data_IF_736517910858
#
_entry.id   IF_736517910858
#
_cell.length_a   1.000
_cell.length_b   1.000
_cell.length_c   1.000
_cell.angle_alpha   90.00
_cell.angle_beta   90.00
_cell.angle_gamma   90.00
#
_symmetry.space_group_name_H-M   'P 1'
#
loop_
_entity.id
_entity.type
_entity.pdbx_description
1 polymer ?
#
# COMPACT_ATOMS: atom_id res chain seq x y z
N UNK A 1 -10.19 -13.41 -10.51
CA UNK A 1 -9.56 -11.76 -9.68
C UNK A 1 -8.76 -11.44 -10.79
N UNK A 2 -8.42 -9.62 -10.76
CA UNK A 2 -8.06 -8.93 -12.00
C UNK A 2 -7.37 -8.49 -11.12
N UNK A 3 -5.61 -8.43 -11.12
CA UNK A 3 -5.07 -8.11 -10.19
C UNK A 3 -4.65 -8.43 -9.03
N UNK A 4 -3.47 -8.84 -8.72
CA UNK A 4 -2.33 -9.09 -7.12
C UNK A 4 -2.10 -8.43 -6.56
N UNK A 5 -2.48 -7.49 -6.91
CA UNK A 5 -2.06 -6.48 -5.67
C UNK A 5 -2.88 -6.38 -4.09
N UNK A 6 -3.11 -6.20 -2.67
CA UNK A 6 -3.31 -6.49 -1.49
C UNK A 6 -4.72 -6.83 -1.48
N UNK A 7 -5.51 -6.04 -2.63
CA UNK A 7 -7.02 -6.24 -2.48
C UNK A 7 -7.38 -7.99 -3.15
N UNK A 8 -6.70 -7.89 -4.35
CA UNK A 8 -6.44 -8.63 -4.81
C UNK A 8 -6.50 -10.58 -4.12
N UNK A 9 -5.14 -10.09 -3.64
CA UNK A 9 -5.10 -11.33 -2.69
C UNK A 9 -5.96 -11.67 -1.69
N UNK A 10 -6.70 -10.66 -0.56
CA UNK A 10 -6.93 -10.43 0.00
C UNK A 10 -8.62 -11.21 -0.60
N UNK A 11 -8.96 -11.05 -1.71
CA UNK A 11 -10.25 -11.32 -2.21
C UNK A 11 -9.66 -12.99 -2.55
N UNK A 12 -8.62 -13.44 -2.72
CA UNK A 12 -8.51 -14.64 -3.25
C UNK A 12 -8.18 -15.48 -2.24
N UNK A 13 -7.91 -14.92 -1.01
CA UNK A 13 -7.55 -15.96 0.26
C UNK A 13 -9.77 -15.47 0.96
N UNK A 14 -9.97 -15.24 1.12
CA UNK A 14 -11.63 -15.24 1.35
C UNK A 14 -12.64 -16.16 0.59
N UNK A 15 -12.37 -15.80 -0.55
CA UNK A 15 -13.69 -16.39 -1.33
C UNK A 15 -12.39 -17.77 -1.62
N UNK A 16 -11.44 -18.81 -1.55
CA UNK A 16 -11.10 -19.73 -1.42
C UNK A 16 -11.30 -20.98 -0.44
N UNK A 17 -11.98 -19.56 0.71
CA UNK A 17 -12.18 -20.76 1.70
C UNK A 17 -13.18 -21.21 1.94
N UNK A 18 -13.88 -20.91 0.31
CA UNK A 18 -15.10 -22.34 0.19
C UNK A 18 -15.04 -23.34 -0.80
N UNK A 19 -14.80 -24.61 -0.64
CA UNK A 19 -14.00 -25.42 -1.44
C UNK A 19 -14.55 -25.60 -2.76
N UNK A 20 -15.83 -25.37 -3.01
CA UNK A 20 -16.90 -25.24 -4.11
C UNK A 20 -16.63 -24.21 -5.34
N UNK A 21 -15.60 -23.21 -4.51
CA UNK A 21 -15.40 -22.05 -5.79
C UNK A 21 -13.70 -22.80 -6.42
N UNK A 22 -13.22 -22.38 -7.43
CA UNK A 22 -12.52 -22.54 -7.93
C UNK A 22 -11.72 -20.96 -8.34
N UNK A 23 -10.50 -20.60 -7.80
CA UNK A 23 -10.35 -18.75 -7.85
C UNK A 23 -9.01 -18.90 -8.99
N UNK A 24 -9.07 -18.08 -10.09
CA UNK A 24 -7.86 -17.81 -10.38
C UNK A 24 -7.30 -16.42 -10.19
N UNK A 25 -6.18 -16.44 -10.38
CA UNK A 25 -5.87 -14.92 -10.33
C UNK A 25 -5.04 -14.43 -11.35
N UNK A 26 -5.35 -13.64 -11.81
CA UNK A 26 -4.84 -13.20 -13.56
C UNK A 26 -3.73 -11.65 -13.14
N UNK A 27 -2.62 -11.95 -13.14
CA UNK A 27 -1.91 -10.50 -13.19
C UNK A 27 -0.94 -10.26 -14.59
N UNK A 28 -1.11 -9.15 -14.63
CA UNK A 28 -0.58 -8.05 -16.16
C UNK A 28 1.38 -8.65 -15.94
N UNK A 29 1.75 -7.79 -14.97
CA UNK A 29 3.18 -8.45 -14.46
C UNK A 29 4.03 -9.45 -14.26
N UNK A 30 5.04 -9.62 -14.71
CA UNK A 30 5.69 -11.08 -14.19
C UNK A 30 5.33 -11.34 -12.75
N UNK A 31 5.33 -10.64 -11.69
CA UNK A 31 5.59 -10.34 -10.06
C UNK A 31 4.47 -10.37 -9.72
N UNK A 32 3.86 -10.53 -8.51
CA UNK A 32 2.94 -10.55 -8.02
C UNK A 32 2.95 -9.62 -6.52
N UNK A 33 1.37 -8.75 -6.08
CA UNK A 33 1.99 -7.89 -5.18
C UNK A 33 1.47 -6.67 -5.14
N UNK A 34 1.30 -6.12 -6.88
CA UNK A 34 0.83 -4.88 -6.96
C UNK A 34 2.05 -3.94 -6.55
N UNK A 35 1.40 -2.68 -6.37
CA UNK A 35 2.31 -1.46 -5.12
C UNK A 35 2.25 -1.65 -4.34
N UNK A 36 2.57 -3.70 -3.66
CA UNK A 36 3.43 -3.88 -2.66
C UNK A 36 4.36 -5.36 -3.34
N UNK A 37 4.75 -4.87 -4.51
CA UNK A 37 5.90 -6.10 -5.03
C UNK A 37 6.84 -5.25 -4.68
N UNK A 38 8.27 -6.30 -5.38
CA UNK A 38 9.48 -6.02 -5.06
C UNK A 38 10.07 -6.00 -6.29
N UNK A 39 10.66 -4.92 -7.32
CA UNK A 39 10.79 -5.58 -8.56
C UNK A 39 12.50 -5.26 -8.62
N UNK A 40 13.13 -5.72 -10.23
CA UNK A 40 14.77 -5.17 -10.33
C UNK A 40 14.92 -3.94 -9.69
N UNK A 41 13.95 -2.82 -9.73
CA UNK A 41 14.24 -1.25 -9.19
C UNK A 41 14.23 -1.31 -7.84
N UNK A 42 13.47 -2.29 -6.99
CA UNK A 42 13.62 -2.46 -6.15
C UNK A 42 11.80 -2.06 -5.18
N UNK A 43 12.01 -1.83 -3.89
CA UNK A 43 10.59 -1.50 -3.06
C UNK A 43 9.50 -0.39 -3.83
N UNK A 44 8.71 -0.68 -3.73
CA UNK A 44 7.95 0.72 -4.44
C UNK A 44 7.50 1.97 -3.24
N UNK A 45 7.64 1.41 -1.83
CA UNK A 45 7.78 2.50 -0.72
C UNK A 45 8.15 1.86 0.84
N UNK A 46 8.42 2.48 1.22
CA UNK A 46 8.81 1.39 3.14
C UNK A 46 7.21 1.22 3.58
N UNK A 47 7.49 0.01 3.64
CA UNK A 47 6.24 -0.29 4.44
C UNK A 47 6.26 -0.47 6.08
N UNK A 48 5.45 0.51 6.24
CA UNK A 48 5.27 0.96 7.91
C UNK A 48 3.25 0.38 7.80
N UNK A 49 3.69 -0.58 8.76
CA UNK A 49 1.66 -0.58 9.14
C UNK A 49 1.51 0.13 10.52
N UNK A 50 0.09 0.86 10.22
CA UNK A 50 -0.25 0.97 12.17
C UNK A 50 -1.28 0.22 12.84
N UNK A 51 -1.07 0.37 13.95
CA UNK A 51 -1.87 -0.37 14.74
C UNK A 51 -3.29 -0.70 14.73
N UNK A 52 -3.89 0.77 13.79
CA UNK A 52 -5.36 0.41 13.38
C UNK A 52 -5.44 -0.49 12.09
N UNK A 53 -4.39 -1.39 11.33
CA UNK A 53 -5.33 -2.08 10.28
C UNK A 53 -5.43 -3.55 11.12
N UNK A 54 -6.73 -3.44 11.54
CA UNK A 54 -7.01 -4.70 11.96
C UNK A 54 -7.03 -5.83 11.35
N UNK A 55 -8.03 -5.46 9.97
CA UNK A 55 -8.62 -6.19 8.92
C UNK A 55 -7.40 -6.83 8.43
N UNK A 56 -6.39 -6.10 7.88
CA UNK A 56 -5.03 -6.61 7.56
C UNK A 56 -4.20 -7.39 8.33
N UNK A 57 -4.12 -7.03 9.56
CA UNK A 57 -3.60 -7.68 10.56
C UNK A 57 -4.24 -9.23 10.86
N UNK A 58 -5.57 -9.10 11.02
CA UNK A 58 -6.78 -10.60 11.00
C UNK A 58 -6.09 -11.62 9.71
N UNK A 59 -6.28 -10.92 8.62
CA UNK A 59 -5.33 -11.40 7.61
C UNK A 59 -4.36 -12.03 7.79
N UNK A 60 -3.19 -11.57 7.94
CA UNK A 60 -1.83 -11.87 8.03
C UNK A 60 -1.77 -12.82 9.17
N UNK A 61 -2.48 -12.52 10.52
CA UNK A 61 -2.17 -14.33 11.38
C UNK A 61 -3.00 -15.35 11.05
N UNK A 62 -3.76 -15.01 9.34
CA UNK A 62 -4.10 -16.60 9.11
C UNK A 62 -2.64 -17.14 8.19
N UNK A 63 -1.92 -16.33 8.02
CA UNK A 63 -0.63 -16.81 7.21
C UNK A 63 0.42 -17.26 7.12
N UNK A 64 1.10 -18.40 7.17
CA UNK A 64 2.22 -18.46 7.74
C UNK A 64 3.60 -18.26 6.81
N UNK A 65 4.10 -17.41 8.03
CA UNK A 65 5.69 -16.76 7.21
C UNK A 65 7.14 -17.49 7.35
N UNK A 66 7.96 -17.19 7.05
CA UNK A 66 9.32 -17.78 6.78
C UNK A 66 9.81 -18.34 7.62
N UNK A 67 9.17 -18.14 8.98
CA UNK A 67 9.99 -18.59 10.49
C UNK A 67 8.78 -19.77 10.71
N UNK A 68 7.76 -20.34 10.45
CA UNK A 68 6.52 -21.29 10.23
C UNK A 68 5.80 -19.91 11.69
N UNK A 69 5.85 -19.02 11.68
CA UNK A 69 4.78 -18.55 12.60
C UNK A 69 3.83 -17.41 11.39
N UNK A 70 2.90 -16.94 12.01
CA UNK A 70 2.16 -15.90 11.07
C UNK A 70 2.76 -14.98 10.92
N UNK A 71 2.50 -14.20 9.48
CA UNK A 71 2.97 -12.88 9.08
C UNK A 71 3.06 -11.97 10.20
N UNK A 72 1.82 -11.69 10.48
CA UNK A 72 1.66 -11.29 11.57
C UNK A 72 2.36 -11.00 12.47
N UNK A 73 2.71 -11.83 13.31
CA UNK A 73 3.57 -11.91 14.47
C UNK A 73 5.00 -12.36 14.07
N UNK A 74 5.20 -12.13 12.99
CA UNK A 74 6.39 -12.01 12.77
C UNK A 74 6.76 -10.12 12.42
N UNK A 75 5.62 -9.12 12.25
CA UNK A 75 5.82 -8.00 12.16
C UNK A 75 6.93 -7.53 13.70
N UNK A 76 7.53 -6.59 13.58
CA UNK A 76 8.25 -5.69 14.53
C UNK A 76 7.72 -4.49 14.97
N UNK A 77 7.25 -4.38 16.21
CA UNK A 77 7.54 -2.46 16.76
C UNK A 77 8.91 -1.64 15.79
N UNK A 78 7.98 -0.61 15.12
CA UNK A 78 8.96 0.16 14.66
C UNK A 78 8.81 2.00 15.32
N UNK A 79 9.63 2.64 15.56
CA UNK A 79 9.43 3.74 15.81
C UNK A 79 9.03 5.15 14.95
N UNK A 80 8.46 5.91 15.32
CA UNK A 80 8.31 7.50 14.32
C UNK A 80 9.25 8.15 14.58
N UNK A 81 9.96 8.16 13.86
CA UNK A 81 10.88 9.77 14.14
C UNK A 81 10.78 11.27 13.44
N UNK A 82 10.67 11.94 14.22
CA UNK A 82 11.04 13.31 13.13
C UNK A 82 12.23 14.25 13.66
N UNK A 83 12.70 14.76 12.85
CA UNK A 83 13.90 15.63 13.02
C UNK A 83 13.45 17.32 13.63
N UNK A 84 13.97 17.44 14.71
CA UNK A 84 13.68 18.86 14.96
C UNK A 84 15.20 20.04 15.11
N UNK A 85 14.98 21.03 14.86
CA UNK A 85 16.35 22.09 14.74
C UNK A 85 17.04 22.09 15.97
N UNK A 86 16.30 21.95 16.96
CA UNK A 86 17.17 22.19 18.65
C UNK A 86 17.07 20.89 19.29
N UNK A 87 16.46 19.93 18.85
CA UNK A 87 16.00 18.63 19.83
C UNK A 87 16.39 17.02 18.56
N UNK A 88 17.45 17.38 17.81
CA UNK A 88 17.53 16.57 16.64
C UNK A 88 16.32 15.54 16.21
N UNK A 89 16.65 14.27 16.39
CA UNK A 89 15.24 13.36 15.89
C UNK A 89 15.04 12.78 17.27
N UNK A 90 13.48 13.52 17.19
CA UNK A 90 12.04 13.09 18.65
C UNK A 90 11.50 11.99 18.08
N UNK A 91 11.13 11.04 18.68
CA UNK A 91 10.31 9.75 18.71
C UNK A 91 8.24 10.72 18.38
N UNK A 92 7.87 10.24 17.87
CA UNK A 92 6.60 11.29 17.44
C UNK A 92 4.81 10.08 17.37
N UNK A 93 5.28 9.02 18.15
CA UNK A 93 4.49 7.50 18.71
C UNK A 93 3.34 8.01 18.55
N UNK A 94 2.96 9.05 19.34
CA UNK A 94 2.33 9.62 20.25
C UNK A 94 2.01 11.44 20.29
N UNK A 95 0.03 11.82 19.73
CA UNK A 95 0.10 13.14 19.81
C UNK A 95 0.81 13.66 21.00
N UNK A 96 0.14 13.71 22.06
CA UNK A 96 0.46 13.89 23.08
C UNK A 96 1.98 14.08 23.64
N UNK A 97 2.65 13.35 22.78
CA UNK A 97 4.45 13.86 22.84
C UNK A 97 4.64 15.18 22.70
N UNK A 98 3.63 15.86 21.37
CA UNK A 98 3.71 17.10 21.11
C UNK A 98 3.10 18.46 21.81
N UNK A 99 2.85 17.63 22.82
CA UNK A 99 2.22 18.38 24.16
C UNK A 99 3.39 18.50 25.17
N UNK A 100 4.18 17.84 24.98
CA UNK A 100 5.49 17.60 26.15
C UNK A 100 5.84 18.74 26.30
N UNK A 101 6.38 19.28 27.89
CA UNK A 101 7.37 20.57 28.11
C UNK A 101 8.42 20.76 27.34
N UNK A 102 9.08 19.40 27.30
CA UNK A 102 10.31 19.67 26.67
C UNK A 102 10.90 20.01 25.38
N UNK A 103 9.47 19.86 24.20
CA UNK A 103 9.57 20.69 23.23
C UNK A 103 8.78 22.08 22.83
N UNK A 104 9.51 23.12 22.44
CA UNK A 104 9.44 24.49 22.41
C UNK A 104 8.06 24.40 21.37
N UNK A 105 7.76 25.73 21.81
CA UNK A 105 6.03 25.94 21.50
C UNK A 105 6.26 25.81 19.72
N UNK A 106 7.39 26.99 19.41
CA UNK A 106 7.68 27.05 17.66
C UNK A 106 8.08 25.53 17.32
N UNK A 107 8.70 24.71 17.72
CA UNK A 107 8.91 23.31 17.21
C UNK A 107 7.55 22.29 17.47
N UNK A 108 6.92 23.09 18.57
CA UNK A 108 5.64 21.44 18.02
C UNK A 108 4.57 22.24 17.20
N UNK A 109 4.66 23.25 16.82
CA UNK A 109 3.68 23.76 15.34
C UNK A 109 5.01 23.07 14.17
N UNK A 110 5.79 23.14 14.04
CA UNK A 110 7.19 22.73 12.58
C UNK A 110 6.18 21.11 12.65
N UNK A 111 6.49 20.59 14.25
CA UNK A 111 5.97 19.34 14.36
C UNK A 111 4.91 18.57 14.05
N UNK A 112 4.18 19.39 14.41
CA UNK A 112 2.15 19.44 13.76
C UNK A 112 2.01 19.33 12.96
N UNK A 113 2.97 20.42 12.13
CA UNK A 113 2.92 20.79 10.36
C UNK A 113 3.60 19.06 9.99
N UNK A 114 4.90 18.96 10.44
CA UNK A 114 5.85 17.08 9.71
C UNK A 114 4.80 16.42 10.12
N UNK A 115 4.13 16.34 11.52
CA UNK A 115 2.90 15.33 11.92
C UNK A 115 1.68 14.89 11.09
N UNK A 116 1.56 15.28 9.43
CA UNK A 116 0.58 14.94 8.86
C UNK A 116 0.74 13.39 8.71
N UNK A 117 -1.14 13.22 8.67
CA UNK A 117 -1.29 12.03 8.71
C UNK A 117 -0.54 10.58 7.43
N UNK A 118 0.50 10.86 7.19
CA UNK A 118 1.23 10.64 6.33
C UNK A 118 2.40 10.96 5.87
N UNK A 119 3.77 9.93 5.68
CA UNK A 119 4.99 10.13 4.95
C UNK A 119 4.85 10.26 3.15
N UNK A 120 4.07 10.39 2.50
CA UNK A 120 3.65 9.94 1.22
C UNK A 120 2.91 11.21 0.14
N UNK A 121 2.70 12.05 0.91
CA UNK A 121 2.38 12.81 0.16
C UNK A 121 3.29 13.81 0.22
N UNK A 122 3.11 14.15 -1.23
CA UNK A 122 4.18 15.62 -1.97
C UNK A 122 3.88 16.75 -2.42
N UNK A 123 3.90 18.06 -2.03
CA UNK A 123 3.43 18.94 -2.20
C UNK A 123 4.00 19.97 -4.02
N UNK A 124 2.92 20.15 -4.38
CA UNK A 124 3.60 20.47 -5.84
C UNK A 124 4.09 21.64 -6.43
N UNK A 125 4.17 22.34 -5.36
CA UNK A 125 5.05 23.36 -5.22
C UNK A 125 6.24 23.70 -4.48
N UNK A 126 7.20 22.21 -3.87
CA UNK A 126 8.08 22.16 -3.16
C UNK A 126 8.25 22.56 -2.08
N UNK A 127 7.54 23.20 -1.00
CA UNK A 127 6.75 24.08 -0.29
C UNK A 127 6.70 23.20 1.46
N UNK A 128 6.20 21.67 1.09
CA UNK A 128 6.05 20.78 2.54
C UNK A 128 5.52 19.35 1.87
N UNK A 129 6.45 18.57 1.54
CA UNK A 129 6.71 17.27 1.17
C UNK A 129 5.78 16.44 2.34
N UNK A 130 4.61 16.68 2.89
CA UNK A 130 3.72 15.55 3.66
C UNK A 130 2.76 15.72 3.70
N UNK A 131 2.47 16.36 2.67
CA UNK A 131 0.65 16.19 1.98
C UNK A 131 -0.24 14.84 1.52
N UNK A 132 -1.10 13.96 1.97
CA UNK A 132 -1.75 13.29 1.31
C UNK A 132 -2.86 13.68 0.80
N UNK A 133 -3.01 14.17 -0.59
CA UNK A 133 -3.63 15.13 -0.96
C UNK A 133 -3.66 16.59 -0.52
N UNK A 134 -4.79 17.50 -0.82
CA UNK A 134 -5.18 18.51 -0.28
C UNK A 134 -5.76 18.15 0.56
N UNK A 135 -6.44 18.73 1.88
CA UNK A 135 -7.47 18.71 2.50
C UNK A 135 -8.70 18.79 2.27
N UNK A 136 -8.47 20.00 1.54
CA UNK A 136 -10.08 19.76 0.66
C UNK A 136 -10.32 18.47 -0.35
N UNK A 137 -9.33 17.76 -0.61
CA UNK A 137 -9.54 16.02 -1.26
C UNK A 137 -10.50 15.37 -0.40
N UNK A 138 -10.33 15.56 1.08
CA UNK A 138 -10.87 14.70 1.73
C UNK A 138 -12.49 15.05 2.32
N UNK A 139 -13.46 14.53 1.78
CA UNK A 139 -15.12 14.43 2.56
C UNK A 139 -14.63 14.91 4.42
N UNK A 140 -15.50 15.52 4.82
CA UNK A 140 -15.74 16.09 6.46
C UNK A 140 -15.65 14.84 7.16
N UNK A 141 -16.35 13.75 6.65
CA UNK A 141 -16.12 12.61 7.58
C UNK A 141 -14.81 11.51 7.67
N UNK A 142 -14.10 11.85 6.16
CA UNK A 142 -13.31 11.44 5.95
C UNK A 142 -11.98 11.98 6.83
N UNK A 143 -12.31 12.98 7.34
CA UNK A 143 -11.18 14.06 7.80
C UNK A 143 -11.58 14.14 9.32
N UNK A 144 -12.67 13.37 9.50
CA UNK A 144 -13.12 13.22 11.56
C UNK A 144 -12.00 11.58 11.50
N UNK A 145 -12.11 10.71 10.68
CA UNK A 145 -12.10 9.57 10.77
C UNK A 145 -10.29 9.53 11.07
N UNK A 146 -9.89 10.44 9.58
CA UNK A 146 -8.36 10.28 10.20
C UNK A 146 -8.20 10.81 11.08
N UNK A 147 -8.65 12.34 11.47
CA UNK A 147 -8.29 12.48 12.83
C UNK A 147 -7.94 11.89 13.93
N UNK A 148 -9.52 10.83 14.12
CA UNK A 148 -9.85 9.96 14.91
C UNK A 148 -8.78 8.58 15.01
N UNK A 149 -8.38 8.08 13.88
CA UNK A 149 -7.33 7.24 13.84
C UNK A 149 -5.76 7.86 14.21
N UNK A 150 -5.54 8.62 14.19
CA UNK A 150 -4.21 9.56 14.40
C UNK A 150 -4.10 9.81 16.32
N UNK A 151 -5.19 9.76 16.76
CA UNK A 151 -5.44 9.44 18.07
C UNK A 151 -5.26 8.28 18.58
N UNK A 152 -5.29 7.55 18.09
CA UNK A 152 -5.99 6.13 18.48
C UNK A 152 -4.41 5.31 17.50
N UNK A 153 -4.06 5.62 16.58
CA UNK A 153 -2.99 4.81 16.51
C UNK A 153 -1.62 5.28 17.54
N UNK A 154 -1.09 4.15 18.25
CA UNK A 154 0.14 4.07 18.83
C UNK A 154 1.68 3.88 18.44
N UNK A 155 1.53 2.92 17.93
CA UNK A 155 2.48 1.82 17.29
C UNK A 155 2.39 1.60 15.66
N UNK A 156 3.65 1.84 15.31
CA UNK A 156 3.99 1.00 13.77
C UNK A 156 4.69 -0.23 13.79
N UNK A 157 4.30 -1.11 12.79
CA UNK A 157 5.01 -1.95 12.83
C UNK A 157 5.74 -1.88 11.46
N UNK A 158 6.67 -3.12 11.12
CA UNK A 158 7.59 -3.15 10.20
C UNK A 158 7.39 -4.48 9.73
N UNK A 159 7.98 -5.10 8.54
CA UNK A 159 8.66 -6.56 8.38
C UNK A 159 10.15 -6.53 8.49
N UNK A 160 9.96 -7.80 8.82
CA UNK A 160 11.56 -7.99 9.16
C UNK A 160 12.76 -7.64 8.03
N UNK A 161 11.69 -7.53 7.30
CA UNK A 161 13.03 -7.55 5.86
C UNK A 161 12.22 -7.24 4.71
N UNK A 162 12.42 -7.56 3.06
CA UNK A 162 12.30 -7.04 1.79
C UNK A 162 10.57 -7.54 1.91
N UNK A 163 9.78 -6.58 0.85
CA UNK A 163 8.24 -6.98 1.31
C UNK A 163 8.29 -8.53 0.50
N UNK A 164 8.65 -8.59 -0.44
CA UNK A 164 8.25 -9.59 -1.50
C UNK A 164 8.51 -10.94 -0.31
N UNK A 165 9.65 -11.48 0.26
CA UNK A 165 10.16 -12.21 0.80
C UNK A 165 9.22 -12.67 2.24
N UNK A 166 9.11 -11.12 2.69
CA UNK A 166 8.34 -11.75 4.25
C UNK A 166 6.68 -11.15 4.49
N UNK A 167 6.10 -11.01 3.29
CA UNK A 167 4.57 -10.56 2.82
C UNK A 167 4.59 -11.57 1.50
N UNK A 168 4.72 -11.32 0.49
CA UNK A 168 4.30 -11.48 -1.16
C UNK A 168 4.49 -12.99 -0.75
N UNK A 169 5.59 -13.59 -0.86
CA UNK A 169 5.74 -14.94 -0.72
C UNK A 169 5.01 -16.06 0.00
N UNK A 170 5.60 -15.55 1.39
CA UNK A 170 4.00 -16.53 2.07
C UNK A 170 2.40 -16.66 1.78
N UNK A 171 1.95 -15.06 0.94
CA UNK A 171 0.83 -15.09 0.90
C UNK A 171 0.63 -16.05 -0.38
N UNK A 172 1.61 -16.08 -1.79
CA UNK A 172 1.08 -16.64 -2.62
C UNK A 172 1.35 -17.86 -2.21
N UNK A 173 2.38 -18.65 -1.17
CA UNK A 173 2.32 -19.73 -1.07
C UNK A 173 1.08 -20.78 -0.14
N UNK A 174 0.45 -19.93 0.60
CA UNK A 174 -0.88 -20.14 1.12
C UNK A 174 -1.97 -20.11 0.09
N UNK A 175 -2.11 -19.67 -0.66
CA UNK A 175 -2.89 -19.06 -1.63
C UNK A 175 -3.00 -20.63 -2.69
N UNK A 176 -1.57 -21.10 -2.80
CA UNK A 176 -1.40 -21.67 -3.58
C UNK A 176 -1.45 -23.86 -3.14
N UNK A 177 -1.44 -23.42 -1.80
CA UNK A 177 -1.67 -24.32 -0.89
C UNK A 177 -3.67 -24.69 -0.56
N UNK A 178 -4.30 -23.97 -1.09
CA UNK A 178 -5.55 -23.40 -1.25
C UNK A 178 -5.99 -23.93 -2.43
N UNK A 179 -5.26 -24.24 -3.59
CA UNK A 179 -6.01 -24.47 -4.60
C UNK A 179 -5.73 -23.14 -5.52
N UNK A 180 -5.57 -22.10 -5.11
CA UNK A 180 -5.74 -21.23 -6.15
C UNK A 180 -4.71 -21.05 -7.12
N UNK A 181 -5.12 -20.54 -8.35
CA UNK A 181 -4.61 -20.72 -10.04
C UNK A 181 -3.86 -19.25 -9.69
N UNK A 182 -2.35 -19.38 -9.72
CA UNK A 182 -1.59 -17.69 -10.06
C UNK A 182 -1.17 -17.85 -10.84
N UNK A 183 -1.75 -16.74 -12.21
CA UNK A 183 -0.90 -16.64 -13.34
C UNK A 183 -0.66 -15.48 -13.75
N UNK A 184 0.67 -15.30 -13.68
CA UNK A 184 1.41 -13.88 -14.13
C UNK A 184 1.59 -13.84 -15.63
N UNK A 185 2.03 -12.70 -16.46
CA UNK A 185 1.96 -12.33 -17.50
C UNK A 185 0.86 -12.54 -18.06
N UNK A 186 -0.45 -12.35 -17.65
CA UNK A 186 -1.94 -12.79 -17.89
C UNK A 186 -2.59 -11.04 -18.02
N UNK A 187 -2.24 -10.40 -18.97
CA UNK A 187 -2.65 -8.83 -19.20
C UNK A 187 -4.22 -8.82 -19.13
N UNK A 188 -5.12 -9.04 -18.99
CA UNK A 188 -6.48 -8.38 -19.26
C UNK A 188 -6.69 -7.27 -20.01
N UNK A 189 -7.25 -7.45 -21.33
CA UNK A 189 -7.72 -6.68 -22.60
C UNK A 189 -9.21 -6.46 -22.76
N UNK A 190 -9.98 -7.45 -22.39
CA UNK A 190 -11.16 -7.15 -22.25
C UNK A 190 -12.12 -7.69 -21.71
N UNK A 191 -13.80 -7.21 -21.25
CA UNK A 191 -14.42 -7.75 -20.16
C UNK A 191 -15.67 -7.17 -20.94
N UNK A 192 -16.42 -8.72 -21.42
CA UNK A 192 -17.71 -8.50 -21.29
C UNK A 192 -19.30 -9.42 -21.07
N UNK A 193 -20.14 -8.76 -20.97
CA UNK A 193 -21.52 -10.08 -20.26
C UNK A 193 -21.33 -11.57 -21.22
N UNK A 194 -21.69 -12.45 -20.75
CA UNK A 194 -21.96 -13.88 -21.84
C UNK A 194 -23.19 -14.50 -20.86
N UNK A 195 -24.13 -14.05 -21.10
CA UNK A 195 -25.30 -14.60 -20.50
C UNK A 195 -25.64 -14.19 -18.81
N UNK A 196 -25.40 -14.84 -17.74
CA UNK A 196 -25.10 -14.55 -16.65
C UNK A 196 -23.41 -14.77 -16.23
N UNK A 197 -22.62 -14.98 -16.84
CA UNK A 197 -21.45 -15.28 -16.52
C UNK A 197 -20.46 -13.64 -17.05
N UNK A 198 -19.29 -13.55 -16.33
CA UNK A 198 -18.37 -12.88 -17.49
C UNK A 198 -16.95 -13.14 -18.18
N UNK A 199 -17.19 -13.08 -19.29
CA UNK A 199 -16.19 -13.13 -20.43
C UNK A 199 -14.70 -12.13 -20.08
N UNK A 200 -14.06 -13.12 -20.23
CA UNK A 200 -12.64 -12.48 -19.97
C UNK A 200 -11.30 -12.66 -20.91
N UNK A 201 -10.93 -11.54 -21.66
CA UNK A 201 -9.89 -11.91 -22.51
C UNK A 201 -8.52 -11.27 -22.45
N UNK A 202 -7.64 -12.50 -22.62
CA UNK A 202 -6.13 -12.16 -22.79
C UNK A 202 -5.92 -12.46 -24.36
N UNK A 203 -4.35 -12.10 -24.23
CA UNK A 203 -3.09 -12.74 -25.38
C UNK A 203 -3.69 -14.27 -25.30
N UNK A 204 -4.10 -15.12 -24.45
CA UNK A 204 -4.00 -16.55 -24.56
C UNK A 204 -5.27 -16.93 -25.03
N UNK A 205 -6.42 -16.09 -25.00
CA UNK A 205 -7.63 -16.33 -25.88
C UNK A 205 -9.14 -15.61 -24.69
N UNK A 206 -9.76 -15.90 -24.70
CA UNK A 206 -11.38 -15.70 -23.69
C UNK A 206 -11.80 -16.66 -22.90
N UNK A 207 -11.87 -16.62 -21.51
CA UNK A 207 -12.24 -17.47 -20.78
C UNK A 207 -13.65 -16.88 -19.80
N UNK A 208 -14.63 -18.04 -19.92
CA UNK A 208 -15.71 -17.30 -18.87
C UNK A 208 -15.79 -17.78 -17.70
N UNK A 209 -15.87 -16.77 -16.80
CA UNK A 209 -15.89 -17.13 -15.27
C UNK A 209 -17.41 -16.51 -14.52
N UNK A 210 -18.08 -16.94 -13.54
CA UNK A 210 -19.05 -16.66 -13.11
C UNK A 210 -18.73 -15.29 -12.55
N UNK A 211 -17.81 -15.04 -11.95
CA UNK A 211 -17.41 -14.04 -11.11
C UNK A 211 -16.32 -13.75 -11.28
N UNK A 212 -16.22 -12.36 -11.38
CA UNK A 212 -15.08 -11.92 -12.02
C UNK A 212 -14.91 -10.59 -10.96
N UNK A 213 -13.62 -10.31 -10.46
CA UNK A 213 -13.47 -9.26 -9.40
C UNK A 213 -11.98 -8.68 -9.94
N UNK A 214 -12.20 -7.17 -10.35
CA UNK A 214 -11.25 -6.31 -10.73
C UNK A 214 -10.88 -5.15 -9.19
N UNK A 215 -9.20 -5.83 -9.40
CA UNK A 215 -8.35 -4.93 -8.43
C UNK A 215 -7.22 -4.31 -8.75
N UNK A 216 -7.73 -3.94 -9.87
CA UNK A 216 -6.46 -2.98 -11.05
C UNK A 216 -6.70 -1.73 -10.68
N UNK A 217 -5.08 -1.21 -10.55
CA UNK A 217 -4.53 0.51 -10.51
C UNK A 217 -5.95 1.11 -11.41
N UNK A 218 -6.20 2.36 -11.17
CA UNK A 218 -7.28 3.36 -11.09
C UNK A 218 -6.94 3.19 -13.02
N UNK A 219 -5.81 3.81 -13.01
CA UNK A 219 -5.67 3.90 -14.77
C UNK A 219 -6.52 2.83 -15.32
N UNK A 220 -5.29 1.55 -14.82
CA UNK A 220 -5.17 0.07 -15.94
C UNK A 220 -7.28 -0.34 -15.61
N UNK A 221 -7.60 -0.06 -14.34
CA UNK A 221 -9.19 -0.21 -14.73
C UNK A 221 -9.79 0.36 -15.42
N UNK A 222 -10.01 2.27 -15.60
CA UNK A 222 -10.45 2.73 -16.23
C UNK A 222 -10.07 2.44 -17.92
N UNK A 223 -9.03 2.29 -18.18
CA UNK A 223 -8.53 1.72 -20.07
C UNK A 223 -8.92 0.64 -19.43
N UNK A 224 -9.16 -0.75 -19.04
CA UNK A 224 -9.79 -2.21 -18.95
C UNK A 224 -11.76 -1.67 -18.89
N UNK A 225 -12.22 -1.31 -19.04
CA UNK A 225 -13.68 -0.77 -18.88
C UNK A 225 -13.67 0.19 -20.34
N UNK A 226 -13.04 1.12 -20.62
CA UNK A 226 -13.04 2.15 -21.92
C UNK A 226 -12.84 0.89 -23.03
N UNK A 227 -11.71 0.15 -23.09
CA UNK A 227 -11.51 -0.63 -24.01
C UNK A 227 -13.03 -2.01 -24.01
N UNK A 228 -13.21 -2.08 -23.16
CA UNK A 228 -14.63 -3.43 -22.94
C UNK A 228 -15.35 -2.60 -23.56
N UNK A 229 -15.94 -1.39 -23.71
CA UNK A 229 -16.98 -0.47 -23.87
C UNK A 229 -18.06 -0.72 -23.01
N UNK A 230 -17.72 -0.58 -21.68
CA UNK A 230 -18.32 -0.66 -19.98
C UNK A 230 -18.18 0.64 -19.56
N UNK A 231 -19.87 1.06 -19.94
CA UNK A 231 -20.51 2.99 -19.27
C UNK A 231 -19.97 2.36 -17.86
N UNK A 232 -19.10 3.63 -17.68
CA UNK A 232 -18.73 3.79 -16.25
C UNK A 232 -18.54 5.22 -16.06
N UNK A 233 -18.80 5.44 -14.81
CA UNK A 233 -18.10 6.82 -14.13
C UNK A 233 -16.85 7.65 -14.29
N UNK A 234 -16.66 8.86 -14.63
CA UNK A 234 -15.11 9.15 -14.74
C UNK A 234 -14.58 8.79 -13.01
N UNK A 235 -12.99 8.55 -13.01
CA UNK A 235 -12.32 8.36 -12.16
C UNK A 235 -11.24 8.97 -11.91
N UNK A 236 -11.07 9.66 -11.30
CA UNK A 236 -9.69 10.77 -11.31
C UNK A 236 -9.11 9.87 -10.02
N UNK A 237 -7.85 9.83 -10.52
CA UNK A 237 -6.44 9.19 -9.99
C UNK A 237 -5.84 9.82 -9.02
N UNK A 238 -6.16 10.90 -9.64
CA UNK A 238 -5.07 11.94 -8.88
C UNK A 238 -3.81 12.47 -9.81
N UNK A 239 -2.58 13.33 -9.15
CA UNK A 239 -1.60 13.58 -10.15
C UNK A 239 -0.65 13.18 -9.14
N UNK A 240 -0.27 12.20 -8.16
CA UNK A 240 0.75 11.66 -7.14
C UNK A 240 1.77 10.92 -7.37
N UNK A 241 3.46 11.16 -7.86
CA UNK A 241 3.92 10.41 -8.08
C UNK A 241 5.29 10.16 -7.21
N UNK A 242 6.20 9.25 -6.80
CA UNK A 242 7.23 9.47 -5.70
C UNK A 242 8.22 8.78 -6.33
N UNK A 243 9.74 8.74 -5.80
CA UNK A 243 10.80 7.73 -5.86
C UNK A 243 11.00 7.19 -4.71
N UNK A 244 11.02 5.70 -5.27
CA UNK A 244 11.85 4.98 -3.80
C UNK A 244 12.99 4.72 -4.25
N UNK A 245 14.07 4.57 -3.52
CA UNK A 245 15.14 4.32 -3.60
C UNK A 245 15.48 3.15 -2.03
N UNK A 246 16.13 1.66 -2.52
CA UNK A 246 16.37 0.44 -2.18
C UNK A 246 17.57 0.54 -1.21
N UNK A 247 18.21 0.76 -0.33
CA UNK A 247 19.68 0.92 0.03
C UNK A 247 19.90 -0.43 0.49
N UNK A 248 21.10 -0.80 0.07
CA UNK A 248 22.20 -1.67 1.06
C UNK A 248 23.50 -0.91 2.03
N UNK A 249 23.11 -1.14 2.87
CA UNK A 249 23.93 -0.40 3.74
C UNK A 249 25.32 -1.55 4.00
N UNK A 250 26.70 -1.05 4.47
CA UNK A 250 28.04 -1.80 4.98
C UNK A 250 27.12 -2.52 6.30
N UNK A 251 27.39 -3.54 6.43
CA UNK A 251 27.11 -4.47 7.67
C UNK A 251 27.53 -3.96 9.19
N UNK A 252 28.70 -3.50 8.74
CA UNK A 252 29.81 -2.82 9.99
C UNK A 252 29.23 -1.17 10.27
N UNK A 253 27.62 -0.43 9.38
CA UNK A 253 27.41 0.58 9.63
C UNK A 253 27.05 0.95 10.96
N UNK A 254 26.93 2.17 11.73
CA UNK A 254 26.18 1.74 13.26
C UNK A 254 24.98 3.31 12.64
N UNK A 255 23.78 2.77 11.67
CA UNK A 255 22.96 3.47 11.49
C UNK A 255 22.52 3.31 13.07
N UNK A 256 22.13 5.09 13.76
CA UNK A 256 22.07 5.66 15.18
C UNK A 256 21.69 4.53 15.88
N UNK A 257 22.53 4.38 16.84
CA UNK A 257 22.94 3.60 17.88
C UNK A 257 21.51 2.66 18.80
N UNK A 258 20.26 2.75 17.75
CA UNK A 258 19.28 1.74 18.42
C UNK A 258 18.61 0.72 17.44
N UNK A 259 18.96 -0.66 17.87
CA UNK A 259 18.82 -2.07 17.29
C UNK A 259 17.79 -1.80 17.18
N UNK A 260 16.49 -0.95 17.20
CA UNK A 260 14.94 -0.86 17.15
C UNK A 260 14.70 -0.01 15.24
N UNK A 261 13.90 -1.16 14.44
CA UNK A 261 13.16 -0.50 13.54
C UNK A 261 12.89 1.10 13.33
N UNK A 262 13.48 1.76 12.90
CA UNK A 262 12.13 3.10 12.82
C UNK A 262 12.12 3.60 11.29
N UNK A 263 11.27 4.45 11.22
CA UNK A 263 10.92 5.84 9.86
C UNK A 263 11.56 6.99 10.65
N UNK A 264 12.22 7.38 9.77
CA UNK A 264 13.01 8.64 9.73
C UNK A 264 12.23 9.01 9.09
N UNK A 265 11.62 10.74 9.44
CA UNK A 265 10.97 11.64 8.49
C UNK A 265 11.67 13.00 8.69
N UNK A 266 12.22 13.77 7.20
CA UNK A 266 12.74 15.19 7.56
C UNK A 266 12.61 15.79 5.70
N UNK A 267 11.91 17.24 5.78
CA UNK A 267 12.29 17.65 4.31
C UNK A 267 11.89 16.76 3.38
N UNK A 268 10.66 15.94 3.51
CA UNK A 268 10.30 15.34 2.06
C UNK A 268 10.96 13.72 1.73
N UNK A 269 11.40 13.73 2.71
CA UNK A 269 12.78 12.34 2.61
C UNK A 269 11.93 11.47 3.60
N UNK A 270 11.96 9.98 3.33
CA UNK A 270 11.02 8.72 4.03
C UNK A 270 12.19 8.28 4.45
N UNK A 271 12.94 7.56 5.62
CA UNK A 271 13.35 6.40 5.48
C UNK A 271 13.37 5.50 6.66
N UNK A 272 12.79 4.45 6.02
CA UNK A 272 12.54 2.76 6.66
C UNK A 272 13.81 2.92 6.97
N UNK A 273 14.19 2.14 8.27
CA UNK A 273 15.69 1.34 8.47
C UNK A 273 15.06 -0.19 8.84
N UNK A 274 15.19 -0.80 7.63
CA UNK A 274 14.94 -2.23 8.41
C UNK A 274 15.58 -2.73 9.32
N UNK A 275 15.28 -4.20 9.89
CA UNK A 275 16.09 -4.84 10.92
C UNK A 275 17.44 -5.41 10.19
N UNK A 276 18.25 -5.48 11.49
CA UNK A 276 19.69 -5.62 10.94
C UNK A 276 20.57 -4.70 10.61
N UNK A 277 19.94 -3.13 10.14
CA UNK A 277 20.67 -1.97 10.31
C UNK A 277 21.24 -2.36 8.75
N UNK A 278 21.45 -2.91 8.26
CA UNK A 278 21.81 -3.06 6.92
C UNK A 278 21.36 -2.74 5.36
N UNK A 279 19.98 -2.56 5.74
CA UNK A 279 18.98 -2.00 4.66
C UNK A 279 18.35 -0.95 4.81
N UNK A 280 18.10 -0.18 3.99
CA UNK A 280 17.28 1.06 3.88
C UNK A 280 16.39 0.84 2.84
N UNK A 281 14.44 2.01 3.22
CA UNK A 281 13.83 1.86 2.33
C UNK A 281 13.41 3.20 2.59
N UNK A 282 13.77 4.09 1.55
CA UNK A 282 13.75 5.76 1.02
C UNK A 282 12.92 6.32 0.30
N UNK A 283 11.72 7.19 0.54
CA UNK A 283 10.70 7.19 -0.09
C UNK A 283 11.13 9.13 0.12
N UNK A 284 10.72 9.52 -1.14
CA UNK A 284 11.00 10.81 -1.68
C UNK A 284 10.04 11.21 -2.16
N UNK A 285 9.02 12.05 -1.23
CA UNK A 285 8.09 12.80 -1.89
C UNK A 285 8.28 14.04 -3.18
N UNK A 286 8.21 14.09 -3.87
CA UNK A 286 8.29 14.98 -4.76
C UNK A 286 9.73 15.44 -5.14
N UNK A 287 9.74 14.78 -6.17
CA UNK A 287 10.36 15.83 -7.07
C UNK A 287 10.33 16.63 -8.03
N UNK A 288 10.63 17.55 -7.73
CA UNK A 288 10.92 18.56 -8.53
C UNK A 288 12.01 18.52 -8.80
N UNK A 289 12.84 17.73 -7.72
CA UNK A 289 14.15 17.34 -8.33
C UNK A 289 14.67 16.00 -7.42
N UNK A 290 14.55 14.71 -8.07
CA UNK A 290 15.03 13.77 -7.72
C UNK A 290 16.27 13.12 -8.47
N UNK A 291 17.17 14.44 -8.12
CA UNK A 291 18.80 14.34 -8.19
C UNK A 291 18.75 13.25 -7.44
N UNK A 292 19.52 11.74 -7.83
CA UNK A 292 19.70 10.64 -6.97
C UNK A 292 20.78 11.15 -5.80
N UNK A 293 21.80 12.00 -6.05
CA UNK A 293 23.18 12.24 -5.65
C UNK A 293 22.66 13.06 -4.32
N UNK A 294 21.92 13.85 -4.37
CA UNK A 294 20.92 14.93 -3.40
C UNK A 294 20.24 14.23 -2.56
N UNK A 295 19.86 13.00 -3.04
CA UNK A 295 18.94 11.98 -2.18
C UNK A 295 19.67 11.11 -1.43
N UNK A 296 20.65 11.04 -1.83
CA UNK A 296 21.68 9.81 -1.42
C UNK A 296 22.26 10.42 -0.33
N UNK A 297 22.95 11.89 -0.70
CA UNK A 297 23.36 13.14 0.35
C UNK A 297 23.21 13.05 1.38
N UNK A 298 21.80 13.76 1.40
CA UNK A 298 20.19 13.53 2.72
C UNK A 298 20.43 12.03 3.45
N UNK A 299 20.55 11.01 2.54
CA UNK A 299 20.27 9.83 3.76
C UNK A 299 21.67 9.65 4.33
N UNK A 300 23.04 9.70 3.76
CA UNK A 300 24.02 9.56 4.55
C UNK A 300 24.20 11.01 5.56
N UNK A 301 23.87 11.79 5.50
CA UNK A 301 23.70 12.75 6.49
C UNK A 301 22.61 12.52 7.65
N UNK A 302 21.37 12.61 7.16
CA UNK A 302 20.21 11.91 8.76
C UNK A 302 20.46 10.99 9.08
N UNK A 303 20.87 9.86 8.50
CA UNK A 303 21.32 8.38 9.21
C UNK A 303 23.06 8.54 9.91
N UNK A 304 23.73 9.67 9.33
CA UNK A 304 25.15 9.70 9.80
C UNK A 304 25.63 8.72 9.53
N UNK A 305 25.73 8.52 8.13
CA UNK A 305 26.72 7.15 7.55
C UNK A 305 27.88 7.29 7.51
N UNK A 306 28.80 6.75 8.34
CA UNK A 306 30.39 6.81 8.03
C UNK A 306 30.90 6.27 6.60
N UNK A 307 30.07 5.09 6.21
CA UNK A 307 31.01 3.94 5.20
C UNK A 307 29.58 4.30 4.09
N UNK A 308 30.79 4.05 3.20
CA UNK A 308 29.95 3.78 1.59
C UNK A 308 28.74 2.95 1.33
N UNK A 309 27.48 3.61 0.47
CA UNK A 309 26.62 2.14 0.61
C UNK A 309 26.86 1.36 -0.43
N UNK A 310 26.66 0.26 0.01
CA UNK A 310 26.73 -0.90 -0.87
C UNK A 310 26.15 -1.15 -2.12
N UNK A 311 25.10 -0.92 -2.17
CA UNK A 311 24.31 -0.54 -3.23
C UNK A 311 22.78 0.16 -3.29
N UNK A 312 22.84 0.72 -4.53
CA UNK A 312 20.99 1.66 -4.73
C UNK A 312 20.21 1.19 -5.66
N UNK A 313 19.31 0.93 -5.35
CA UNK A 313 17.79 0.89 -6.25
C UNK A 313 17.38 1.63 -6.07
N UNK A 314 16.85 2.28 -7.57
CA UNK A 314 16.21 3.41 -7.90
C UNK A 314 14.37 3.33 -8.75
N UNK A 315 13.58 3.24 -7.97
CA UNK A 315 12.22 2.89 -8.53
C UNK A 315 11.10 4.05 -8.70
N UNK A 316 10.47 4.78 -9.69
CA UNK A 316 10.61 5.81 -10.30
C UNK A 316 8.82 5.55 -10.48
N UNK A 317 7.82 5.75 -9.56
CA UNK A 317 6.56 5.78 -9.34
C UNK A 317 5.78 6.97 -9.81
N UNK A 318 5.82 7.38 -11.13
CA UNK A 318 4.87 8.35 -11.93
C UNK A 318 3.74 8.30 -12.99
N UNK A 319 3.49 7.28 -12.30
CA UNK A 319 1.89 6.64 -13.23
C UNK A 319 0.84 7.65 -12.11
N UNK A 320 -0.16 8.09 -12.96
CA UNK A 320 -0.83 9.23 -11.97
C UNK A 320 -1.53 8.72 -10.74
N UNK A 321 -1.34 8.81 -9.71
CA UNK A 321 -1.89 8.52 -8.38
C UNK A 321 -1.34 7.36 -7.98
N UNK A 322 -0.07 6.42 -8.64
CA UNK A 322 1.05 5.69 -7.96
C UNK A 322 1.56 5.69 -7.07
N UNK A 323 2.02 6.97 -6.14
CA UNK A 323 2.86 7.26 -5.21
C UNK A 323 1.34 6.75 -3.92
N UNK A 324 -0.06 7.24 -4.07
CA UNK A 324 -1.10 7.68 -3.42
C UNK A 324 -2.27 7.89 -4.02
N UNK A 325 -3.25 6.84 -3.80
CA UNK A 325 -4.41 7.67 -4.26
C UNK A 325 -5.17 8.73 -3.98
N UNK A 326 -4.99 9.79 -4.30
CA UNK A 326 -5.41 10.75 -3.91
C UNK A 326 -7.09 11.36 -4.82
N UNK A 327 -7.97 10.89 -5.18
CA UNK A 327 -8.73 11.37 -6.16
C UNK A 327 -10.45 10.31 -5.76
N UNK A 328 -11.33 11.09 -6.09
CA UNK A 328 -12.61 10.66 -5.20
C UNK A 328 -12.68 9.02 -5.14
N UNK A 329 -12.91 8.44 -3.62
CA UNK A 329 -13.11 6.89 -3.52
C UNK A 329 -14.62 6.78 -4.16
N UNK A 330 -14.35 6.13 -5.29
CA UNK A 330 -15.57 5.73 -5.75
C UNK A 330 -16.27 4.44 -5.39
N UNK A 331 -17.67 4.45 -4.94
CA UNK A 331 -18.14 3.38 -4.29
C UNK A 331 -18.61 2.00 -5.79
N UNK A 332 -18.34 0.30 -5.24
CA UNK A 332 -18.29 -0.07 -6.35
C UNK A 332 -19.41 -0.22 -6.76
N UNK A 333 -20.53 0.20 -6.53
CA UNK A 333 -22.44 -0.26 -7.14
C UNK A 333 -22.33 0.98 -7.51
N UNK A 334 -21.83 2.31 -8.21
CA UNK A 334 -22.08 3.37 -8.86
C UNK A 334 -20.48 3.34 -9.61
N UNK A 335 -19.75 2.44 -9.57
CA UNK A 335 -18.60 2.50 -10.56
C UNK A 335 -19.23 2.45 -12.11
N UNK A 336 -19.93 1.41 -12.44
CA UNK A 336 -21.04 1.04 -13.61
C UNK A 336 -21.95 2.31 -13.63
N UNK A 337 -22.12 2.65 -14.60
CA UNK A 337 -24.23 3.34 -15.11
C UNK A 337 -24.97 2.02 -15.07
N UNK A 338 -24.48 1.10 -15.72
CA UNK A 338 -25.09 -0.08 -16.06
C UNK A 338 -24.67 -1.82 -15.20
N UNK A 339 -25.24 -2.01 -14.35
CA UNK A 339 -24.41 -3.15 -13.49
C UNK A 339 -24.60 -4.38 -14.98
N UNK A 340 -23.17 -4.46 -14.29
CA UNK A 340 -23.51 -6.18 -14.79
C UNK A 340 -23.11 -7.09 -14.17
N UNK A 341 -23.59 -8.26 -14.32
CA UNK A 341 -23.67 -9.19 -13.39
C UNK A 341 -22.58 -10.04 -13.15
N UNK A 342 -22.11 -10.77 -12.25
CA UNK A 342 -20.68 -10.80 -11.56
C UNK A 342 -19.52 -10.42 -11.59
N UNK A 343 -19.73 -9.30 -12.23
CA UNK A 343 -18.62 -8.08 -12.18
C UNK A 343 -18.54 -7.68 -10.92
N UNK A 344 -17.47 -7.58 -10.06
CA UNK A 344 -17.48 -6.86 -9.02
C UNK A 344 -15.92 -5.87 -8.82
N UNK A 345 -16.06 -5.28 -7.97
CA UNK A 345 -14.74 -4.07 -7.70
C UNK A 345 -14.05 -3.53 -6.34
N UNK A 346 -12.59 -4.22 -6.30
CA UNK A 346 -12.35 -3.85 -4.90
C UNK A 346 -10.88 -3.12 -5.21
N UNK A 347 -10.10 -2.79 -4.36
CA UNK A 347 -8.96 -1.60 -4.36
C UNK A 347 -9.36 -0.76 -3.56
N UNK A 348 -7.77 0.38 -3.19
CA UNK A 348 -7.48 0.86 -2.00
C UNK A 348 -8.75 2.11 -2.73
N UNK A 349 -8.73 2.56 -4.30
CA UNK A 349 -9.32 3.70 -5.08
C UNK A 349 -10.99 3.22 -4.42
N UNK A 350 -11.32 2.45 -4.48
CA UNK A 350 -12.62 1.80 -4.16
C UNK A 350 -13.39 2.49 -2.74
N UNK A 351 -14.44 2.72 -2.38
CA UNK A 351 -14.75 3.45 -1.50
C UNK A 351 -14.46 2.21 0.02
N UNK A 352 -14.38 2.71 1.07
CA UNK A 352 -13.91 1.46 2.09
C UNK A 352 -14.12 2.53 3.01
N UNK A 353 -14.10 1.84 4.41
CA UNK A 353 -14.28 2.56 5.70
C UNK A 353 -12.88 3.27 6.36
N UNK A 354 -11.55 3.20 5.30
CA UNK A 354 -10.52 3.58 5.50
C UNK A 354 -10.75 5.01 5.46
N UNK A 355 -9.66 5.86 5.93
CA UNK A 355 -9.64 7.52 5.04
C UNK A 355 -8.64 7.85 4.43
N UNK A 356 -7.72 6.74 4.21
CA UNK A 356 -6.78 6.70 3.35
C UNK A 356 -6.65 5.73 2.32
N UNK A 357 -5.43 6.35 1.28
CA UNK A 357 -4.88 4.90 0.70
C UNK A 357 -3.96 4.21 1.07
N UNK A 358 -4.04 3.15 1.46
CA UNK A 358 -3.51 2.15 2.61
C UNK A 358 -3.94 0.58 2.07
N UNK A 359 -2.90 -0.20 2.89
CA UNK A 359 -2.81 -1.67 2.69
C UNK A 359 -4.42 -1.79 3.32
N UNK A 360 -4.87 -1.54 4.61
CA UNK A 360 -5.81 -1.52 5.23
C UNK A 360 -7.23 -1.06 4.29
N UNK A 361 -7.01 -0.21 3.36
CA UNK A 361 -8.24 0.44 3.20
C UNK A 361 -8.68 -0.68 1.57
N UNK A 362 -7.19 -1.12 0.75
CA UNK A 362 -7.52 -2.34 0.19
C UNK A 362 -8.36 -3.43 0.52
N UNK A 363 -7.67 -4.01 1.72
CA UNK A 363 -8.37 -4.99 2.62
C UNK A 363 -10.15 -5.24 2.70
N UNK A 364 -10.11 -3.74 3.48
CA UNK A 364 -11.63 -3.41 3.89
C UNK A 364 -12.60 -3.50 2.46
N UNK A 365 -11.83 -2.70 1.18
CA UNK A 365 -12.78 -2.92 -0.13
C UNK A 365 -12.78 -4.34 -0.26
N UNK A 366 -11.54 -4.85 -0.12
CA UNK A 366 -11.77 -6.37 -0.84
C UNK A 366 -12.74 -7.15 0.06
N UNK A 367 -12.75 -6.94 1.22
CA UNK A 367 -13.94 -7.54 2.74
C UNK A 367 -15.27 -7.33 1.90
N UNK A 368 -15.32 -6.11 1.39
CA UNK A 368 -16.70 -5.41 1.26
C UNK A 368 -17.32 -6.33 -0.12
N UNK A 369 -16.46 -6.67 -1.26
CA UNK A 369 -16.75 -7.01 -2.64
C UNK A 369 -16.86 -8.83 -2.03
N UNK A 370 -15.76 -9.40 -1.24
CA UNK A 370 -16.35 -10.69 -0.82
C UNK A 370 -17.44 -10.58 -0.20
N UNK A 371 -18.18 -10.22 0.71
CA UNK A 371 -19.51 -10.42 1.17
C UNK A 371 -20.62 -9.93 0.09
N UNK A 372 -20.62 -9.43 -0.81
CA UNK A 372 -21.51 -8.99 -1.87
C UNK A 372 -21.16 -10.25 -2.57
N UNK A 373 -20.06 -10.83 -3.48
CA UNK A 373 -20.49 -11.85 -3.62
C UNK A 373 -21.22 -13.43 -3.25
N UNK A 374 -20.42 -13.35 -1.68
CA UNK A 374 -21.26 -14.25 -0.91
C UNK A 374 -22.79 -13.92 -1.18
N UNK A 375 -23.63 -12.91 -0.80
CA UNK A 375 -24.86 -12.21 -0.82
C UNK A 375 -25.54 -12.91 -2.12
N UNK A 376 -25.14 -12.65 -2.98
CA UNK A 376 -25.33 -12.99 -4.68
C UNK A 376 -25.59 -14.06 -5.01
N UNK A 377 -24.68 -15.12 -4.35
CA UNK A 377 -24.25 -16.28 -4.88
C UNK A 377 -24.42 -17.33 -3.91
N UNK A 378 -25.33 -16.85 -2.66
CA UNK A 378 -25.73 -18.08 -1.40
C UNK A 378 -24.33 -18.69 -1.11
N UNK A 379 -23.09 -18.15 -1.32
CA UNK A 379 -22.31 -18.79 -0.58
C UNK A 379 -22.22 -18.97 0.75
N UNK A 380 -22.08 -20.23 1.34
CA UNK A 380 -22.38 -20.17 2.91
C UNK A 380 -21.08 -20.09 3.86
N UNK A 381 -20.94 -19.49 4.58
CA UNK A 381 -19.30 -19.64 5.63
C UNK A 381 -19.57 -21.17 6.17
N UNK A 382 -18.35 -21.56 5.51
CA UNK A 382 -17.92 -22.82 6.27
C UNK A 382 -17.65 -22.73 8.06
N UNK A 383 -18.65 -23.51 8.43
CA UNK A 383 -19.02 -23.19 9.95
C UNK A 383 -17.36 -23.99 11.03
#
# INVERSE_FOLDING_TARGET
>A
MIGSGISGLTTATKISEHKSVEVTVLEQARHFGGRADVDVDGEHCPRFFMDDYTELFSILGTIEGQDGRSVRSALLNARRLSHTHTSGWVEISHLYRLLAREIPITERITLARQWRPSPLVADQQGRNANRFGSLRDYSPVGLLRMARNLVRSKTGYVLPGPTDVYLIDPWLRDLRRRGVSLEADRRVTNLAQHGSHVAVTTAMGTEVFDVVVVTAFVPDLVNLLDASKIDHIAVDSGNTHCVAYTIQLDPREKVLADASPAMYCRDGVNILVQPGHDRCVVLCTMATRTDPDHVLAKVRSYLELDRDLVSVRCRVNQRPGEAVFVGDYVRSDRLLRRPMRGLYFAGSAIHNSYPIDAAEGAVRSALAAVRAIRRDYDLEVAR
#
